data_IF_339042856850
#
_entry.id   IF_339042856850
#
_cell.length_a   1.000
_cell.length_b   1.000
_cell.length_c   1.000
_cell.angle_alpha   90.00
_cell.angle_beta   90.00
_cell.angle_gamma   90.00
#
_symmetry.space_group_name_H-M   'P 1'
#
loop_
_entity.id
_entity.type
_entity.pdbx_description
1 polymer ?
#
# COMPACT_ATOMS: atom_id res chain seq x y z
N UNK A 1 24.46 -36.66 32.91
CA UNK A 1 23.58 -35.73 32.11
C UNK A 1 22.73 -36.19 30.59
N UNK A 2 22.46 -37.29 31.07
CA UNK A 2 21.29 -38.21 30.40
C UNK A 2 20.52 -39.00 31.01
N UNK A 3 19.48 -38.39 30.96
CA UNK A 3 17.75 -38.83 31.17
C UNK A 3 17.25 -37.35 31.25
N UNK A 4 16.27 -37.75 30.28
CA UNK A 4 15.10 -36.80 30.38
C UNK A 4 14.42 -36.34 28.52
N UNK A 5 14.94 -37.48 28.10
CA UNK A 5 13.74 -37.70 26.49
C UNK A 5 13.20 -38.07 26.97
N UNK A 6 11.90 -37.52 27.37
CA UNK A 6 10.57 -37.75 27.32
C UNK A 6 9.92 -37.86 25.74
N UNK A 7 9.81 -39.94 25.55
CA UNK A 7 9.17 -39.98 24.52
C UNK A 7 7.58 -39.14 24.48
N UNK A 8 7.79 -38.33 23.82
CA UNK A 8 5.94 -37.59 23.63
C UNK A 8 5.87 -39.03 22.50
N UNK A 9 4.46 -39.04 22.94
CA UNK A 9 3.30 -40.25 22.11
C UNK A 9 3.59 -39.49 20.47
N UNK A 10 4.33 -39.78 19.49
CA UNK A 10 3.57 -39.16 18.32
C UNK A 10 2.51 -38.93 17.61
N UNK A 11 1.58 -38.80 17.67
CA UNK A 11 0.46 -37.99 17.10
C UNK A 11 0.99 -37.31 16.16
N UNK A 12 0.67 -37.64 14.83
CA UNK A 12 0.41 -36.79 13.44
C UNK A 12 -0.64 -35.61 13.97
N UNK A 13 -0.56 -34.03 13.98
CA UNK A 13 -1.43 -33.16 13.81
C UNK A 13 -2.46 -33.55 13.42
N UNK A 14 -3.66 -33.36 14.11
CA UNK A 14 -4.88 -33.02 13.62
C UNK A 14 -5.03 -32.04 12.51
N UNK A 15 -6.13 -31.96 11.75
CA UNK A 15 -6.62 -30.68 11.06
C UNK A 15 -7.20 -29.73 11.92
N UNK A 16 -8.05 -30.39 13.13
CA UNK A 16 -8.82 -29.23 14.17
C UNK A 16 -7.42 -28.28 15.07
N UNK A 17 -6.53 -29.22 15.40
CA UNK A 17 -5.71 -28.73 16.29
C UNK A 17 -4.81 -27.61 15.26
N UNK A 18 -4.40 -28.22 13.93
CA UNK A 18 -3.52 -26.86 12.78
C UNK A 18 -4.38 -25.20 12.63
N UNK A 19 -6.07 -25.48 12.76
CA UNK A 19 -7.07 -25.10 12.50
C UNK A 19 -7.09 -24.01 13.84
N UNK A 20 -6.72 -24.26 15.01
CA UNK A 20 -6.82 -23.64 16.19
C UNK A 20 -5.57 -23.05 16.46
N UNK A 21 -4.32 -23.69 15.95
CA UNK A 21 -3.03 -23.19 15.86
C UNK A 21 -2.72 -21.61 15.33
N UNK A 22 -3.50 -22.17 13.80
CA UNK A 22 -3.34 -20.66 12.68
C UNK A 22 -4.27 -19.98 13.28
N UNK A 23 -5.46 -19.87 13.77
CA UNK A 23 -6.37 -18.85 14.64
C UNK A 23 -5.90 -18.25 15.71
N UNK A 24 -4.92 -19.26 16.59
CA UNK A 24 -4.23 -18.09 17.79
C UNK A 24 -2.60 -17.35 17.36
N UNK A 25 -2.32 -17.91 16.18
CA UNK A 25 -1.40 -17.04 15.58
C UNK A 25 -1.72 -15.83 15.02
N UNK A 26 -2.51 -15.94 13.88
CA UNK A 26 -3.38 -14.55 13.61
C UNK A 26 -4.05 -14.02 14.22
N UNK A 27 -4.61 -14.36 15.61
CA UNK A 27 -4.85 -13.59 16.91
C UNK A 27 -3.63 -12.94 17.05
N UNK A 28 -2.38 -13.31 17.31
CA UNK A 28 -1.40 -12.84 17.86
C UNK A 28 -0.28 -11.92 16.79
N UNK A 29 -0.58 -12.17 15.92
CA UNK A 29 0.23 -11.31 15.01
C UNK A 29 0.63 -10.20 15.10
N UNK A 30 1.01 -9.18 15.02
CA UNK A 30 0.68 -7.51 14.50
C UNK A 30 0.53 -7.14 12.97
N UNK A 31 -0.41 -6.23 13.03
CA UNK A 31 -1.60 -6.04 12.24
C UNK A 31 -2.61 -6.92 12.04
N UNK A 32 -2.67 -8.12 13.17
CA UNK A 32 -4.15 -8.22 13.50
C UNK A 32 -5.49 -7.25 14.13
N UNK A 33 -6.61 -7.20 13.17
CA UNK A 33 -7.54 -6.63 14.04
C UNK A 33 -8.01 -7.03 15.37
N UNK A 34 -7.99 -8.42 15.55
CA UNK A 34 -8.72 -9.05 16.90
C UNK A 34 -7.65 -8.95 17.87
N UNK A 35 -5.94 -9.07 18.00
CA UNK A 35 -5.52 -9.40 19.01
C UNK A 35 -5.52 -8.11 19.78
N UNK A 36 -5.20 -8.52 21.59
CA UNK A 36 -5.44 -8.05 22.42
C UNK A 36 -5.16 -7.15 22.77
N UNK A 37 -3.78 -6.48 22.22
CA UNK A 37 -3.20 -4.90 22.09
C UNK A 37 -4.20 -3.94 21.12
N UNK A 38 -4.90 -4.39 19.93
CA UNK A 38 -5.71 -3.65 19.20
C UNK A 38 -5.00 -3.91 17.98
N UNK A 39 -5.14 -3.83 16.78
CA UNK A 39 -4.54 -3.60 15.71
C UNK A 39 -4.06 -1.81 16.01
N UNK A 40 -4.57 -0.78 16.82
CA UNK A 40 -4.48 0.48 17.04
C UNK A 40 -3.00 0.99 17.34
N UNK A 41 -2.00 0.47 18.03
CA UNK A 41 -0.94 1.50 17.71
C UNK A 41 -0.76 1.46 16.22
N UNK A 42 -0.43 0.35 15.64
CA UNK A 42 0.57 0.41 14.26
C UNK A 42 -0.44 0.69 13.24
N UNK A 43 -1.85 0.72 13.15
CA UNK A 43 -2.87 0.81 12.53
C UNK A 43 -2.88 2.41 12.18
N UNK A 44 -3.21 2.92 13.55
CA UNK A 44 -3.64 4.42 13.97
C UNK A 44 -2.06 5.06 13.10
N UNK A 45 -1.13 4.49 13.58
CA UNK A 45 0.42 5.05 13.02
C UNK A 45 0.63 5.03 11.30
N UNK A 46 0.01 4.52 11.07
CA UNK A 46 -0.42 4.12 9.06
C UNK A 46 -1.15 5.37 8.14
N UNK A 47 -2.72 4.82 9.49
CA UNK A 47 -3.52 5.87 8.82
C UNK A 47 -3.56 7.41 9.15
N UNK A 48 -2.50 7.84 10.36
CA UNK A 48 -2.49 9.40 10.56
C UNK A 48 -1.24 9.57 9.33
N UNK A 49 -0.50 8.53 8.81
CA UNK A 49 0.84 8.96 7.92
C UNK A 49 0.01 9.44 6.11
N UNK A 50 -1.01 8.46 6.27
CA UNK A 50 -2.21 8.89 5.22
C UNK A 50 -2.81 10.03 5.20
N UNK A 51 -3.35 10.27 6.23
CA UNK A 51 -4.51 11.74 6.62
C UNK A 51 -3.22 12.95 6.35
N UNK A 52 -2.09 12.61 6.83
CA UNK A 52 -1.30 13.82 6.66
C UNK A 52 -0.66 13.36 5.14
N UNK A 53 -0.26 12.71 4.54
CA UNK A 53 -0.03 12.66 3.06
C UNK A 53 -0.85 13.52 2.18
N UNK A 54 -2.32 12.98 2.03
CA UNK A 54 -3.60 13.81 1.91
C UNK A 54 -4.06 15.02 2.35
N UNK A 55 -3.06 15.56 3.92
CA UNK A 55 -3.26 16.64 4.08
C UNK A 55 -4.60 16.84 4.49
N UNK A 56 -5.31 16.19 5.13
CA UNK A 56 -6.47 16.49 5.74
C UNK A 56 -6.33 16.90 7.12
N UNK A 57 -7.69 17.45 7.15
CA UNK A 57 -7.66 18.01 8.63
C UNK A 57 -7.63 17.31 9.93
N UNK A 58 -7.03 18.06 10.81
CA UNK A 58 -6.00 17.60 11.96
C UNK A 58 -7.15 17.52 13.01
N UNK A 59 -7.90 17.99 12.97
CA UNK A 59 -9.48 18.28 13.84
C UNK A 59 -9.15 18.91 14.90
N UNK A 60 -8.05 20.18 14.74
CA UNK A 60 -7.43 20.86 15.80
C UNK A 60 -7.98 22.72 15.14
N UNK A 61 -8.54 22.58 14.20
CA UNK A 61 -9.59 23.75 13.62
C UNK A 61 -10.38 24.55 14.25
N UNK A 62 -10.44 25.51 14.56
CA UNK A 62 -11.31 26.39 14.93
C UNK A 62 -12.46 26.97 13.82
N UNK A 63 -13.80 26.27 13.38
CA UNK A 63 -14.74 27.19 13.24
C UNK A 63 -14.71 28.68 13.30
N UNK A 64 -15.08 28.86 11.92
CA UNK A 64 -15.18 30.50 11.65
C UNK A 64 -13.56 31.13 11.63
N UNK A 65 -12.35 29.68 11.36
CA UNK A 65 -10.59 30.61 11.24
C UNK A 65 -10.14 29.79 9.79
N UNK A 66 -9.58 30.10 9.45
CA UNK A 66 -8.52 29.50 8.79
C UNK A 66 -8.23 28.05 8.78
N UNK A 67 -8.63 27.43 7.76
CA UNK A 67 -8.39 25.70 7.77
C UNK A 67 -7.41 25.19 7.20
N UNK A 68 -6.64 26.38 6.52
CA UNK A 68 -5.19 25.93 5.64
C UNK A 68 -3.93 24.82 6.01
N UNK A 69 -3.86 23.73 5.43
CA UNK A 69 -2.62 22.72 5.85
C UNK A 69 -1.86 22.75 4.82
N UNK A 70 -0.85 22.62 5.18
CA UNK A 70 0.59 22.75 4.55
C UNK A 70 0.88 20.74 3.96
N UNK A 71 1.03 20.79 3.45
CA UNK A 71 1.25 19.30 2.15
C UNK A 71 2.84 18.74 2.72
N UNK A 72 3.58 19.23 3.53
CA UNK A 72 5.26 18.80 3.80
C UNK A 72 5.37 17.44 3.53
N UNK A 73 4.68 16.46 3.49
CA UNK A 73 4.80 14.77 4.38
C UNK A 73 4.79 14.70 2.34
N UNK A 74 3.86 14.89 1.73
CA UNK A 74 3.33 14.80 0.30
C UNK A 74 4.64 15.32 -0.71
N UNK A 75 5.21 16.44 -0.21
CA UNK A 75 6.32 17.16 -1.18
C UNK A 75 7.82 16.28 -0.47
N UNK A 76 7.79 15.81 0.64
CA UNK A 76 8.89 14.82 0.59
C UNK A 76 9.19 13.63 0.11
N UNK A 77 8.14 13.02 -0.23
CA UNK A 77 7.55 11.48 -0.52
C UNK A 77 7.86 11.69 -2.25
N UNK A 78 7.39 12.51 -2.58
CA UNK A 78 7.27 12.59 -4.06
C UNK A 78 8.71 13.04 -4.71
N UNK A 79 9.18 13.66 -3.65
CA UNK A 79 10.62 14.68 -3.67
C UNK A 79 11.36 13.30 -3.83
N UNK A 80 11.56 12.33 -2.76
CA UNK A 80 12.76 11.14 -2.75
C UNK A 80 12.07 10.17 -3.52
N UNK A 81 10.95 9.65 -4.06
CA UNK A 81 10.88 8.86 -4.82
C UNK A 81 11.58 8.50 -6.27
N UNK A 82 11.75 10.04 -6.80
CA UNK A 82 12.10 9.57 -8.77
C UNK A 82 13.61 9.41 -8.54
N UNK A 83 14.71 9.92 -7.70
CA UNK A 83 15.96 9.44 -7.30
C UNK A 83 16.31 8.58 -6.99
N UNK A 84 15.34 7.54 -6.38
CA UNK A 84 15.39 6.21 -5.74
C UNK A 84 15.14 5.43 -6.98
N UNK A 85 14.00 5.93 -7.48
CA UNK A 85 13.51 4.93 -8.76
C UNK A 85 14.60 5.11 -9.80
N UNK A 86 15.27 6.30 -9.82
CA UNK A 86 16.17 6.32 -11.48
C UNK A 86 17.72 5.36 -10.62
N UNK A 87 17.86 5.26 -9.91
CA UNK A 87 18.98 4.44 -8.85
C UNK A 87 19.13 2.80 -9.70
N UNK A 88 17.55 2.45 -9.27
CA UNK A 88 17.44 1.40 -9.92
C UNK A 88 16.80 0.96 -11.33
N UNK A 89 16.60 2.13 -11.86
CA UNK A 89 15.58 1.55 -13.38
C UNK A 89 16.53 2.65 -14.42
N UNK A 90 17.82 3.09 -13.82
CA UNK A 90 18.51 3.89 -15.14
C UNK A 90 19.38 3.03 -15.82
N UNK A 91 19.05 1.80 -14.96
CA UNK A 91 20.40 0.53 -15.99
C UNK A 91 19.18 -0.32 -16.45
N UNK A 92 19.60 -0.86 -18.02
CA UNK A 92 19.30 -2.01 -18.40
C UNK A 92 19.17 -3.06 -17.73
N UNK A 93 20.35 -2.99 -16.95
CA UNK A 93 20.59 -4.88 -16.06
C UNK A 93 20.69 -3.57 -14.60
N UNK A 94 19.15 -4.26 -13.56
CA UNK A 94 18.67 -4.16 -12.59
C UNK A 94 19.84 -5.33 -11.71
N UNK A 95 20.08 -6.63 -12.19
CA UNK A 95 20.66 -7.57 -11.23
C UNK A 95 21.55 -7.75 -12.39
N UNK A 96 22.97 -8.68 -12.11
CA UNK A 96 23.96 -8.69 -12.69
C UNK A 96 24.24 -9.98 -11.76
N UNK A 97 24.78 -11.24 -13.04
CA UNK A 97 25.10 -12.13 -11.92
C UNK A 97 26.69 -12.09 -12.72
N UNK A 98 27.93 -12.36 -11.05
CA UNK A 98 28.99 -12.80 -11.54
C UNK A 98 29.49 -13.77 -11.94
N UNK A 99 30.08 -14.73 -13.12
CA UNK A 99 30.85 -15.62 -13.24
C UNK A 99 32.16 -15.94 -12.20
N UNK A 100 31.66 -17.17 -10.93
CA UNK A 100 32.96 -17.48 -10.50
C UNK A 100 33.71 -18.27 -10.99
N UNK A 101 33.72 -19.04 -12.66
CA UNK A 101 34.76 -19.80 -12.81
C UNK A 101 34.70 -18.98 -14.79
N UNK A 102 35.68 -19.30 -15.25
CA UNK A 102 35.83 -19.04 -16.63
C UNK A 102 34.34 -19.67 -17.57
N UNK A 103 34.14 -20.70 -17.06
CA UNK A 103 33.54 -21.37 -17.83
C UNK A 103 32.00 -21.03 -17.43
N UNK A 104 31.99 -20.03 -16.58
CA UNK A 104 30.27 -19.61 -16.00
C UNK A 104 30.20 -18.59 -16.71
N UNK A 105 30.66 -17.93 -17.72
CA UNK A 105 30.52 -16.56 -18.21
C UNK A 105 28.97 -16.23 -19.27
N UNK A 106 28.85 -17.28 -19.92
CA UNK A 106 28.03 -17.69 -20.74
C UNK A 106 26.73 -17.91 -20.14
N UNK A 107 26.96 -18.79 -18.89
CA UNK A 107 25.96 -19.06 -18.67
C UNK A 107 25.08 -17.76 -17.29
N UNK A 108 26.49 -16.83 -16.55
CA UNK A 108 25.81 -15.51 -16.04
C UNK A 108 25.59 -14.66 -16.73
N UNK A 109 25.55 -14.56 -17.88
CA UNK A 109 25.27 -13.60 -18.42
C UNK A 109 23.68 -14.08 -19.60
N UNK A 110 23.52 -15.11 -19.16
CA UNK A 110 22.07 -15.73 -19.49
C UNK A 110 20.99 -15.44 -18.67
N UNK A 111 21.46 -15.71 -17.43
CA UNK A 111 21.26 -15.88 -15.86
C UNK A 111 20.55 -14.50 -15.84
N UNK A 112 21.66 -13.07 -16.26
CA UNK A 112 21.57 -11.97 -15.81
C UNK A 112 20.06 -11.62 -17.00
N UNK A 113 20.04 -11.87 -18.37
CA UNK A 113 19.52 -11.38 -19.09
C UNK A 113 18.52 -12.13 -19.26
N UNK A 114 17.88 -13.11 -18.21
CA UNK A 114 16.65 -13.55 -18.04
C UNK A 114 15.95 -12.98 -17.00
N UNK A 115 16.73 -12.44 -16.03
CA UNK A 115 16.29 -12.12 -15.00
C UNK A 115 15.62 -10.61 -14.75
N UNK A 116 16.56 -10.44 -15.71
CA UNK A 116 16.36 -8.83 -16.18
C UNK A 116 14.62 -8.60 -17.50
N UNK A 117 14.66 -9.44 -18.00
CA UNK A 117 13.39 -9.99 -18.96
C UNK A 117 12.17 -10.07 -17.92
N UNK A 118 12.68 -11.44 -16.98
CA UNK A 118 11.35 -11.26 -15.90
C UNK A 118 10.65 -10.23 -15.46
N UNK A 119 11.84 -9.22 -15.13
CA UNK A 119 11.75 -8.20 -13.53
C UNK A 119 10.78 -7.27 -14.62
N UNK A 120 11.37 -6.96 -15.59
CA UNK A 120 11.28 -5.77 -16.85
C UNK A 120 9.81 -6.23 -17.97
N UNK A 121 9.51 -7.30 -18.41
CA UNK A 121 9.25 -7.59 -19.45
C UNK A 121 8.10 -8.50 -18.97
N UNK A 122 8.51 -9.34 -18.17
CA UNK A 122 7.11 -10.79 -17.91
C UNK A 122 6.45 -10.23 -16.49
N UNK A 123 6.64 -9.07 -15.50
CA UNK A 123 6.65 -7.82 -14.89
C UNK A 123 6.53 -6.58 -15.11
N UNK A 124 6.03 -5.71 -14.66
CA UNK A 124 5.88 -4.35 -14.65
C UNK A 124 6.82 -3.84 -13.71
N UNK A 125 8.20 -4.43 -13.53
CA UNK A 125 9.27 -3.90 -12.50
C UNK A 125 9.21 -2.42 -12.21
N UNK A 126 9.10 -1.41 -12.85
CA UNK A 126 9.08 -0.08 -12.83
C UNK A 126 7.92 0.33 -12.43
N UNK A 127 6.27 -0.23 -11.73
CA UNK A 127 5.32 0.11 -10.95
C UNK A 127 5.85 -0.84 -9.96
N UNK A 128 6.01 -1.95 -10.00
CA UNK A 128 6.43 -2.81 -8.67
C UNK A 128 7.31 -1.64 -7.22
N UNK A 129 8.48 -1.28 -7.91
CA UNK A 129 9.42 -0.97 -7.75
C UNK A 129 8.87 0.50 -6.78
N UNK A 130 8.29 1.43 -8.26
CA UNK A 130 7.36 2.62 -7.75
C UNK A 130 6.13 2.26 -5.86
N UNK A 131 5.63 1.58 -6.12
CA UNK A 131 4.67 1.38 -5.31
C UNK A 131 5.63 0.54 -3.87
N UNK A 132 6.47 0.04 -4.43
CA UNK A 132 7.42 -0.86 -3.17
C UNK A 132 8.42 0.27 -2.37
N UNK A 133 8.60 1.45 -2.79
CA UNK A 133 9.07 2.88 -2.23
C UNK A 133 8.10 3.59 -2.09
N UNK A 134 7.04 3.33 -2.80
CA UNK A 134 6.05 4.40 -1.60
C UNK A 134 5.68 3.63 -0.70
N UNK A 135 5.16 2.54 -0.60
CA UNK A 135 4.33 2.44 0.61
C UNK A 135 5.77 2.12 1.89
N UNK A 136 6.71 1.97 1.52
CA UNK A 136 8.09 2.04 2.54
C UNK A 136 8.04 3.35 2.74
N UNK A 137 7.90 4.31 2.05
CA UNK A 137 8.41 5.94 2.64
C UNK A 137 6.95 6.00 3.27
N UNK A 138 6.10 5.83 2.86
CA UNK A 138 4.43 6.22 3.50
C UNK A 138 4.07 5.37 5.15
N UNK A 139 3.57 3.99 4.75
CA UNK A 139 3.33 2.93 5.61
C UNK A 139 4.57 2.25 6.48
N UNK A 140 6.10 2.97 6.64
CA UNK A 140 6.98 1.90 7.14
C UNK A 140 7.53 1.17 6.70
N UNK A 141 7.14 0.74 5.73
CA UNK A 141 7.21 -1.18 5.54
C UNK A 141 6.54 -0.94 4.09
N UNK A 142 7.29 -1.36 2.83
CA UNK A 142 7.11 -1.99 1.40
C UNK A 142 7.33 -3.32 1.74
N UNK A 143 6.10 -4.06 1.32
CA UNK A 143 6.23 -5.71 0.80
C UNK A 143 6.08 -6.31 -0.09
N UNK A 144 6.41 -7.09 -0.88
CA UNK A 144 6.24 -7.89 -2.19
C UNK A 144 6.61 -8.90 -2.13
N UNK A 145 5.77 -9.57 -2.87
CA UNK A 145 5.42 -11.02 -2.65
C UNK A 145 6.09 -11.77 -4.35
N UNK A 146 6.53 -12.90 -4.25
CA UNK A 146 7.09 -13.33 -5.68
C UNK A 146 6.47 -14.68 -5.35
N UNK A 147 5.26 -15.20 -6.57
CA UNK A 147 5.05 -16.73 -6.49
C UNK A 147 5.15 -16.78 -7.80
N UNK A 148 5.14 -18.42 -7.78
CA UNK A 148 4.84 -18.94 -9.32
C UNK A 148 3.33 -18.86 -9.61
N UNK A 149 2.77 -18.26 -10.74
CA UNK A 149 1.51 -18.22 -11.20
C UNK A 149 1.05 -18.91 -12.60
N UNK A 150 0.46 -19.90 -12.29
CA UNK A 150 -0.05 -20.89 -13.31
C UNK A 150 -1.52 -20.33 -13.71
N UNK A 151 -1.21 -19.76 -15.38
CA UNK A 151 -2.45 -19.63 -15.82
C UNK A 151 -2.84 -20.89 -16.61
N UNK A 152 -4.28 -20.94 -16.54
CA UNK A 152 -4.89 -21.77 -17.73
C UNK A 152 -5.52 -20.90 -19.23
N UNK A 153 -4.65 -21.21 -19.54
CA UNK A 153 -4.86 -20.18 -20.94
C UNK A 153 -5.86 -20.69 -22.28
N UNK A 154 -6.71 -20.09 -22.33
CA UNK A 154 -7.64 -20.83 -23.60
C UNK A 154 -7.20 -19.93 -24.58
N UNK A 155 -7.00 -20.84 -26.08
CA UNK A 155 -6.53 -20.15 -27.19
C UNK A 155 -7.71 -20.55 -28.17
N UNK A 156 -8.36 -19.82 -28.83
CA UNK A 156 -9.06 -20.19 -30.22
C UNK A 156 -8.83 -19.76 -31.05
N UNK A 157 -8.81 -21.21 -31.41
CA UNK A 157 -7.96 -21.58 -33.18
C UNK A 157 -8.85 -21.78 -34.49
N UNK A 158 -9.25 -21.15 -35.39
CA UNK A 158 -9.73 -21.52 -36.17
C UNK A 158 -9.04 -22.05 -37.39
N UNK A 159 -9.01 -23.43 -37.60
CA UNK A 159 -8.81 -24.05 -38.88
C UNK A 159 -9.71 -24.14 -40.20
N UNK A 160 -9.55 -23.30 -41.34
CA UNK A 160 -10.10 -23.50 -42.72
C UNK A 160 -9.60 -24.72 -43.47
N UNK A 161 -10.29 -25.49 -43.98
CA UNK A 161 -9.79 -26.56 -45.38
C UNK A 161 -9.40 -28.05 -45.22
N UNK A 162 -9.76 -28.02 -43.74
CA UNK A 162 -9.24 -29.31 -43.25
C UNK A 162 -9.68 -30.52 -43.83
N UNK A 163 -8.51 -32.02 -44.40
CA UNK A 163 -9.19 -32.72 -44.32
C UNK A 163 -9.70 -33.62 -42.99
N UNK A 164 -10.66 -34.86 -43.14
CA UNK A 164 -11.15 -35.83 -41.98
C UNK A 164 -10.26 -36.73 -41.44
N UNK A 165 -8.75 -36.73 -41.85
CA UNK A 165 -7.87 -37.50 -40.98
C UNK A 165 -7.29 -35.97 -39.84
N UNK A 166 -6.67 -34.82 -40.60
CA UNK A 166 -6.18 -33.46 -40.10
C UNK A 166 -7.18 -32.88 -38.82
N UNK A 167 -8.33 -33.29 -39.03
CA UNK A 167 -9.30 -33.05 -38.24
C UNK A 167 -9.55 -33.88 -36.76
N UNK A 168 -9.09 -35.26 -37.09
CA UNK A 168 -9.26 -36.39 -36.29
C UNK A 168 -7.51 -36.57 -35.65
N UNK A 169 -6.84 -35.85 -36.13
CA UNK A 169 -5.41 -35.38 -35.45
C UNK A 169 -5.34 -34.25 -34.42
N UNK A 170 -6.16 -32.86 -34.88
CA UNK A 170 -5.95 -32.23 -34.03
C UNK A 170 -6.84 -32.26 -32.79
N UNK A 171 -8.50 -33.19 -33.01
CA UNK A 171 -9.04 -33.44 -32.05
C UNK A 171 -8.23 -34.54 -30.88
N UNK A 172 -7.58 -35.17 -31.52
CA UNK A 172 -6.56 -36.25 -30.56
C UNK A 172 -5.68 -35.69 -29.50
N UNK A 173 -5.44 -33.89 -29.92
CA UNK A 173 -4.36 -33.70 -29.26
C UNK A 173 -4.81 -33.32 -27.46
N UNK A 174 -4.49 -33.42 -26.56
CA UNK A 174 -4.63 -33.30 -25.44
C UNK A 174 -4.61 -31.73 -24.91
N UNK A 175 -6.09 -31.77 -24.34
CA UNK A 175 -6.23 -30.03 -24.13
C UNK A 175 -6.85 -29.55 -25.27
N UNK A 176 -7.80 -30.29 -26.32
CA UNK A 176 -8.52 -29.38 -27.53
C UNK A 176 -10.09 -29.85 -27.14
N UNK A 177 -10.46 -28.67 -27.34
CA UNK A 177 -12.16 -29.12 -27.03
C UNK A 177 -12.89 -28.27 -28.30
N UNK A 178 -13.35 -28.95 -29.20
CA UNK A 178 -14.33 -28.62 -30.32
C UNK A 178 -15.76 -27.60 -30.20
N UNK A 179 -15.42 -26.34 -30.44
CA UNK A 179 -16.65 -25.40 -30.19
C UNK A 179 -17.84 -25.54 -31.57
N UNK A 180 -16.89 -25.76 -32.78
CA UNK A 180 -17.82 -25.28 -33.92
C UNK A 180 -17.06 -26.39 -35.04
N UNK A 181 -17.81 -26.75 -35.90
CA UNK A 181 -17.49 -28.25 -36.66
C UNK A 181 -18.79 -28.24 -38.05
N UNK A 182 -17.93 -27.20 -38.59
CA UNK A 182 -18.50 -27.56 -39.91
C UNK A 182 -18.16 -28.11 -41.34
N UNK A 183 -18.85 -28.74 -42.42
CA UNK A 183 -18.89 -29.35 -43.03
C UNK A 183 -19.39 -28.96 -44.51
N UNK A 184 -18.04 -28.57 -45.84
CA UNK A 184 -18.06 -27.39 -46.46
C UNK A 184 -19.27 -29.29 -47.82
N UNK A 185 -20.34 -29.43 -47.96
CA UNK A 185 -20.80 -30.47 -49.02
C UNK A 185 -20.23 -30.60 -50.12
N UNK A 186 -19.63 -29.40 -50.31
CA UNK A 186 -19.66 -29.17 -52.21
C UNK A 186 -17.92 -29.46 -52.22
N UNK A 187 -17.46 -29.46 -50.99
CA UNK A 187 -15.73 -29.43 -51.80
C UNK A 187 -14.89 -30.75 -50.21
N UNK A 188 -15.95 -30.76 -49.37
CA UNK A 188 -16.00 -32.08 -48.47
C UNK A 188 -14.82 -32.05 -47.30
N UNK A 189 -14.54 -30.77 -47.55
CA UNK A 189 -13.45 -29.56 -46.66
C UNK A 189 -14.40 -29.27 -45.04
N UNK A 190 -13.54 -29.56 -44.11
CA UNK A 190 -13.89 -29.06 -42.79
C UNK A 190 -13.11 -27.93 -42.07
N UNK A 191 -14.22 -27.42 -41.85
CA UNK A 191 -13.74 -26.25 -40.71
C UNK A 191 -13.91 -26.11 -38.95
N UNK A 192 -12.88 -26.38 -38.59
CA UNK A 192 -12.80 -26.56 -37.00
C UNK A 192 -12.56 -25.33 -36.39
N UNK A 193 -12.85 -24.72 -35.46
CA UNK A 193 -12.97 -24.13 -34.35
C UNK A 193 -12.52 -24.85 -32.96
N UNK A 194 -11.25 -24.91 -32.90
CA UNK A 194 -11.04 -25.48 -31.26
C UNK A 194 -11.08 -24.01 -30.54
N UNK A 195 -10.98 -24.69 -29.03
CA UNK A 195 -10.64 -24.22 -27.86
C UNK A 195 -9.07 -25.56 -27.42
N UNK A 196 -8.18 -24.38 -27.34
CA UNK A 196 -7.04 -24.97 -27.11
C UNK A 196 -6.40 -24.57 -25.48
N UNK A 197 -6.61 -25.39 -25.01
CA UNK A 197 -5.77 -25.35 -23.21
C UNK A 197 -4.42 -25.48 -23.50
N UNK A 198 -3.67 -24.28 -22.82
CA UNK A 198 -2.52 -24.76 -22.18
C UNK A 198 -2.16 -24.06 -20.59
N UNK A 199 -1.01 -24.92 -20.39
CA UNK A 199 -0.60 -23.96 -19.36
C UNK A 199 0.42 -23.00 -19.47
N UNK A 200 0.12 -21.69 -19.27
CA UNK A 200 1.23 -21.21 -18.63
C UNK A 200 1.94 -20.61 -17.16
N UNK A 201 3.19 -21.12 -17.15
CA UNK A 201 3.28 -20.80 -15.96
C UNK A 201 4.05 -19.17 -16.03
N UNK A 202 4.63 -18.23 -15.07
CA UNK A 202 5.21 -16.91 -15.33
C UNK A 202 5.50 -16.84 -13.76
N UNK A 203 6.58 -16.03 -13.22
CA UNK A 203 7.21 -15.29 -12.07
C UNK A 203 6.60 -14.51 -11.79
N UNK A 204 5.36 -14.29 -10.72
CA UNK A 204 4.67 -12.85 -11.02
C UNK A 204 5.17 -12.31 -10.02
N UNK A 205 5.46 -11.08 -9.47
CA UNK A 205 5.48 -10.34 -8.96
C UNK A 205 4.36 -9.37 -8.33
N UNK A 206 3.96 -8.77 -7.03
CA UNK A 206 2.76 -8.29 -6.35
C UNK A 206 2.76 -7.78 -5.17
N UNK A 207 3.07 -6.35 -5.06
CA UNK A 207 3.10 -5.36 -4.08
C UNK A 207 2.10 -5.69 -3.20
N UNK A 208 2.37 -6.28 -2.06
CA UNK A 208 1.24 -6.35 -1.24
C UNK A 208 1.14 -5.22 0.09
N UNK A 209 -0.40 -5.01 -0.43
CA UNK A 209 -0.50 -3.73 0.58
C UNK A 209 -0.43 -4.01 2.53
N UNK A 210 0.32 -3.03 3.47
CA UNK A 210 0.71 -3.41 4.10
C UNK A 210 -0.17 -3.48 5.48
N UNK A 211 -1.55 -3.65 5.26
CA UNK A 211 -2.78 -3.67 6.32
C UNK A 211 -3.23 -5.21 5.63
N UNK A 212 -3.05 -5.36 4.14
CA UNK A 212 -3.13 -7.56 4.32
C UNK A 212 -2.32 -7.94 4.74
N UNK A 213 -1.12 -7.84 5.32
CA UNK A 213 0.10 -8.46 5.83
C UNK A 213 0.11 -8.54 6.81
N UNK A 214 -0.09 -9.80 7.68
CA UNK A 214 0.28 -10.39 9.29
C UNK A 214 1.96 -10.49 9.55
N UNK A 215 2.05 -10.38 10.31
CA UNK A 215 3.93 -10.64 10.94
C UNK A 215 3.46 -11.24 12.34
N UNK A 216 4.42 -12.52 13.12
CA UNK A 216 4.01 -12.55 14.13
C UNK A 216 5.24 -11.41 15.23
N UNK A 217 4.65 -10.57 15.96
CA UNK A 217 5.05 -9.70 17.18
C UNK A 217 6.39 -9.81 17.51
N UNK A 218 7.20 -11.36 16.96
CA UNK A 218 8.14 -11.71 17.79
C UNK A 218 9.51 -11.46 16.98
N UNK A 219 9.08 -11.19 15.61
CA UNK A 219 9.77 -11.40 14.12
C UNK A 219 10.66 -10.41 14.19
N UNK A 220 11.85 -10.26 13.75
CA UNK A 220 12.89 -8.75 13.54
C UNK A 220 13.03 -8.83 12.46
N UNK A 221 13.37 -10.13 11.75
CA UNK A 221 13.94 -10.65 10.20
C UNK A 221 12.69 -11.11 9.39
N UNK A 222 12.38 -11.14 8.15
CA UNK A 222 11.31 -12.10 7.18
C UNK A 222 11.71 -13.51 7.69
N UNK A 223 12.73 -13.80 7.16
CA UNK A 223 13.65 -15.43 7.20
C UNK A 223 13.75 -15.98 8.73
N UNK A 224 13.16 -15.39 9.62
CA UNK A 224 13.40 -15.80 10.66
C UNK A 224 11.85 -15.92 11.61
N UNK A 225 10.83 -15.18 11.29
CA UNK A 225 9.66 -15.24 11.57
C UNK A 225 8.56 -16.75 11.45
N UNK A 226 8.24 -17.13 13.05
CA UNK A 226 7.53 -17.76 13.15
C UNK A 226 6.32 -18.07 12.50
N UNK A 227 5.82 -16.83 12.13
CA UNK A 227 4.53 -16.48 11.67
C UNK A 227 4.26 -15.53 10.30
N UNK A 228 3.77 -15.85 9.45
CA UNK A 228 3.88 -15.07 8.08
C UNK A 228 2.37 -15.11 7.56
N UNK A 229 1.61 -14.12 7.32
CA UNK A 229 0.33 -14.11 6.58
C UNK A 229 0.03 -13.03 5.72
N UNK A 230 -0.60 -13.63 4.67
CA UNK A 230 -1.10 -12.57 3.63
C UNK A 230 -2.73 -12.56 3.52
N UNK A 231 -3.31 -11.61 3.58
CA UNK A 231 -5.27 -11.68 4.08
C UNK A 231 -5.08 -11.06 2.71
N UNK A 232 -5.65 -11.38 1.60
CA UNK A 232 -6.58 -11.24 0.42
C UNK A 232 -8.17 -11.66 0.47
N UNK A 233 -9.02 -10.61 -0.09
CA UNK A 233 -10.11 -10.79 -0.15
C UNK A 233 -10.44 -11.16 -1.39
N UNK A 234 -10.83 -12.57 -1.89
CA UNK A 234 -10.78 -13.10 -3.09
C UNK A 234 -12.73 -13.63 -3.32
N UNK A 235 -13.29 -13.28 -4.56
CA UNK A 235 -14.11 -13.89 -5.14
C UNK A 235 -14.53 -15.56 -4.82
N UNK A 236 -15.77 -16.03 -4.94
CA UNK A 236 -15.84 -17.69 -4.80
C UNK A 236 -15.21 -18.38 -6.45
N UNK A 237 -15.73 -17.56 -7.31
CA UNK A 237 -15.43 -17.60 -8.98
C UNK A 237 -13.66 -17.99 -8.67
N UNK A 238 -13.02 -16.71 -7.89
CA UNK A 238 -11.39 -16.61 -8.10
C UNK A 238 -11.21 -18.41 -7.51
N UNK A 239 -11.64 -18.63 -6.26
CA UNK A 239 -11.16 -19.47 -5.84
C UNK A 239 -11.72 -21.46 -5.89
N UNK A 240 -12.90 -21.30 -6.78
CA UNK A 240 -13.14 -22.09 -7.72
C UNK A 240 -11.83 -22.37 -8.76
N UNK A 241 -11.52 -21.28 -9.33
CA UNK A 241 -10.64 -21.58 -10.60
C UNK A 241 -9.25 -21.44 -9.99
N UNK A 242 -8.79 -21.25 -9.27
CA UNK A 242 -8.03 -22.09 -8.24
C UNK A 242 -7.41 -23.07 -7.64
N UNK A 243 -8.62 -23.63 -7.95
CA UNK A 243 -8.69 -25.24 -7.55
C UNK A 243 -9.24 -25.86 -6.26
N UNK A 244 -9.95 -24.92 -5.86
CA UNK A 244 -10.50 -25.38 -3.84
C UNK A 244 -11.88 -25.98 -4.42
N UNK A 245 -12.42 -26.64 -3.32
CA UNK A 245 -13.31 -27.35 -3.15
C UNK A 245 -14.80 -26.37 -3.03
N UNK A 246 -15.26 -26.38 -4.23
CA UNK A 246 -16.57 -25.58 -4.00
C UNK A 246 -17.29 -25.60 -2.82
N UNK A 247 -17.79 -27.16 -2.47
CA UNK A 247 -18.49 -27.53 -1.00
C UNK A 247 -18.11 -26.99 0.04
N UNK A 248 -16.85 -27.10 0.17
CA UNK A 248 -16.21 -26.20 1.50
C UNK A 248 -16.16 -25.01 1.59
N UNK A 249 -16.63 -23.75 0.17
CA UNK A 249 -16.15 -22.94 -0.38
C UNK A 249 -18.03 -22.00 0.54
N UNK A 250 -18.69 -22.75 -0.64
CA UNK A 250 -20.43 -22.70 -0.07
C UNK A 250 -20.90 -22.74 1.67
N UNK A 251 -19.73 -23.15 2.23
CA UNK A 251 -20.42 -23.19 3.78
C UNK A 251 -19.97 -22.02 4.64
N UNK A 252 -18.84 -21.59 4.13
CA UNK A 252 -17.84 -20.26 4.33
C UNK A 252 -18.92 -18.90 4.66
N UNK A 253 -19.01 -18.59 6.12
CA UNK A 253 -20.29 -17.27 5.57
C UNK A 253 -19.30 -15.95 4.87
N UNK A 254 -19.85 -14.93 4.73
CA UNK A 254 -19.20 -13.80 3.66
C UNK A 254 -19.06 -12.51 4.78
N UNK A 255 -19.71 -12.38 6.02
CA UNK A 255 -19.48 -11.40 6.99
C UNK A 255 -18.13 -12.29 7.88
N UNK A 256 -17.08 -11.09 7.62
CA UNK A 256 -16.15 -11.15 8.75
C UNK A 256 -15.76 -9.73 9.45
N UNK A 257 -15.56 -9.28 10.66
CA UNK A 257 -15.08 -8.03 11.23
C UNK A 257 -14.07 -7.45 10.21
N UNK A 258 -12.91 -8.04 9.97
CA UNK A 258 -12.21 -7.72 9.17
C UNK A 258 -12.60 -6.67 8.09
N UNK A 259 -13.72 -6.71 7.63
CA UNK A 259 -14.34 -5.69 6.86
C UNK A 259 -14.74 -3.79 7.55
N UNK A 260 -14.05 -3.44 8.47
CA UNK A 260 -13.94 -2.44 9.61
C UNK A 260 -12.64 -2.39 9.41
N UNK A 261 -11.69 -2.29 8.71
CA UNK A 261 -10.15 -1.84 9.04
C UNK A 261 -10.20 -0.59 8.26
N UNK A 262 -10.07 0.29 9.36
CA UNK A 262 -9.78 1.41 9.30
C UNK A 262 -8.66 2.14 8.32
N UNK A 263 -7.49 1.43 8.57
CA UNK A 263 -6.30 1.51 7.70
C UNK A 263 -6.82 1.63 6.04
N UNK A 264 -7.57 0.76 5.42
CA UNK A 264 -8.21 0.50 4.14
C UNK A 264 -9.49 1.25 4.18
N UNK A 265 -9.90 2.28 5.35
CA UNK A 265 -11.49 2.76 5.00
C UNK A 265 -10.53 4.49 4.58
N UNK A 266 -9.11 4.15 5.36
CA UNK A 266 -8.59 5.71 5.10
C UNK A 266 -7.93 5.93 3.64
N UNK A 267 -7.74 4.76 3.12
CA UNK A 267 -6.75 4.60 1.40
C UNK A 267 -8.32 5.10 0.82
N UNK A 268 -9.67 4.50 0.85
CA UNK A 268 -10.36 5.11 0.00
C UNK A 268 -11.42 5.93 0.40
N UNK A 269 -11.61 6.24 0.94
CA UNK A 269 -12.47 7.50 1.79
C UNK A 269 -12.46 8.54 0.92
N UNK A 270 -11.38 8.82 -0.06
CA UNK A 270 -11.16 10.14 -1.15
C UNK A 270 -12.31 9.13 -2.28
N UNK A 271 -12.62 8.02 -2.10
CA UNK A 271 -12.63 7.91 -4.11
C UNK A 271 -14.32 7.78 -3.83
N UNK A 272 -15.23 8.02 -2.50
CA UNK A 272 -16.54 7.61 -2.25
C UNK A 272 -16.79 6.47 -2.77
N UNK A 273 -16.06 5.44 -2.27
CA UNK A 273 -16.30 3.82 -2.29
C UNK A 273 -16.60 3.24 -1.02
N UNK A 274 -17.65 3.67 -0.33
CA UNK A 274 -18.08 2.87 0.81
C UNK A 274 -17.68 1.48 0.83
N UNK A 275 -16.58 0.61 1.56
CA UNK A 275 -16.58 -0.36 1.62
C UNK A 275 -17.44 -1.45 2.03
N UNK A 276 -18.48 -1.17 2.34
CA UNK A 276 -19.62 -1.77 1.98
C UNK A 276 -20.30 -2.21 0.55
N UNK A 277 -19.42 -2.77 0.31
CA UNK A 277 -20.29 -2.74 -1.13
C UNK A 277 -20.98 -3.82 -1.12
N UNK A 278 -21.83 -4.47 -1.63
CA UNK A 278 -23.03 -5.05 -1.46
C UNK A 278 -22.81 -6.54 -1.53
N UNK A 279 -23.30 -6.93 -0.59
CA UNK A 279 -23.32 -8.53 -1.13
C UNK A 279 -23.58 -8.41 -2.70
N UNK A 280 -22.88 -9.10 -3.11
CA UNK A 280 -23.16 -9.23 -4.90
C UNK A 280 -25.21 -9.95 -4.38
N UNK A 281 -25.58 -10.03 -5.06
CA UNK A 281 -27.20 -11.05 -5.13
C UNK A 281 -26.34 -12.55 -5.94
N UNK A 282 -25.25 -12.09 -6.96
CA UNK A 282 -24.83 -13.54 -7.35
C UNK A 282 -24.03 -14.08 -6.28
N UNK A 283 -24.33 -15.97 -5.83
CA UNK A 283 -23.56 -16.87 -4.95
C UNK A 283 -21.95 -16.59 -5.31
N UNK A 284 -21.65 -16.40 -6.76
CA UNK A 284 -20.59 -16.62 -7.10
C UNK A 284 -19.26 -15.74 -7.40
N UNK A 285 -20.49 -14.33 -7.29
CA UNK A 285 -19.43 -12.78 -6.74
C UNK A 285 -19.31 -12.78 -5.10
N UNK A 286 -19.57 -13.43 -4.76
CA UNK A 286 -19.93 -13.43 -3.20
C UNK A 286 -18.49 -13.03 -2.87
N UNK A 287 -17.26 -12.46 -2.53
CA UNK A 287 -16.29 -12.33 -1.22
C UNK A 287 -15.93 -12.48 -0.34
N UNK A 288 -14.70 -13.54 -0.14
CA UNK A 288 -14.39 -14.07 1.44
C UNK A 288 -13.22 -13.43 1.62
N UNK A 289 -12.81 -13.54 3.10
CA UNK A 289 -11.24 -13.46 3.38
C UNK A 289 -10.56 -15.12 3.47
N UNK A 290 -9.14 -14.63 2.49
CA UNK A 290 -8.42 -15.87 3.00
C UNK A 290 -7.08 -15.12 3.60
N UNK A 291 -6.29 -16.22 3.97
CA UNK A 291 -5.57 -16.08 4.81
C UNK A 291 -4.28 -17.34 4.35
N UNK A 292 -3.82 -16.48 3.57
CA UNK A 292 -2.00 -17.14 2.89
C UNK A 292 -1.31 -17.40 4.54
N UNK A 293 -0.75 -18.52 5.31
CA UNK A 293 -0.44 -18.31 6.56
C UNK A 293 0.96 -19.37 6.21
N UNK A 294 1.80 -18.71 6.46
CA UNK A 294 3.42 -19.15 6.37
C UNK A 294 3.87 -19.06 7.92
N UNK A 295 4.06 -20.48 8.04
CA UNK A 295 4.51 -20.95 9.65
C UNK A 295 5.12 -21.81 10.10
N UNK A 296 5.68 -22.45 10.90
CA UNK A 296 6.93 -23.03 10.96
C UNK A 296 6.05 -24.29 12.00
N UNK A 297 5.60 -25.51 11.35
CA UNK A 297 4.67 -26.51 12.50
C UNK A 297 5.13 -27.61 12.25
N UNK A 298 5.47 -28.22 13.16
CA UNK A 298 5.44 -29.74 13.50
C UNK A 298 4.49 -30.96 13.29
N UNK A 299 4.19 -31.01 12.17
CA UNK A 299 2.73 -31.59 11.49
C UNK A 299 3.25 -33.21 11.56
N UNK A 300 3.95 -34.01 11.41
CA UNK A 300 4.50 -34.94 11.09
C UNK A 300 4.67 -35.98 12.75
N UNK A 301 5.21 -34.78 13.64
CA UNK A 301 5.63 -35.59 15.14
C UNK A 301 6.56 -35.69 15.38
N UNK A 302 7.53 -35.39 14.26
CA UNK A 302 8.90 -35.41 14.24
C UNK A 302 9.86 -34.84 15.53
N UNK A 303 9.44 -33.87 15.64
CA UNK A 303 10.49 -32.85 16.88
C UNK A 303 11.04 -31.83 16.02
N UNK A 304 10.68 -31.84 15.11
CA UNK A 304 11.29 -30.55 14.10
C UNK A 304 10.13 -29.84 13.18
N UNK A 305 10.44 -28.22 13.13
CA UNK A 305 8.93 -27.85 12.82
C UNK A 305 9.56 -27.82 11.42
N UNK A 306 8.44 -27.63 10.33
CA UNK A 306 8.67 -27.54 8.88
C UNK A 306 8.11 -26.23 8.55
N UNK A 307 8.57 -25.38 7.55
CA UNK A 307 7.81 -24.31 7.03
C UNK A 307 7.00 -25.24 6.49
N UNK A 308 5.72 -24.80 6.43
CA UNK A 308 4.24 -24.66 5.87
C UNK A 308 3.31 -23.85 5.24
N UNK A 309 2.96 -23.85 4.00
CA UNK A 309 2.16 -23.13 3.78
C UNK A 309 0.71 -23.38 3.67
N UNK A 310 -0.06 -22.71 4.93
CA UNK A 310 -1.56 -23.34 4.94
C UNK A 310 -2.43 -22.33 5.05
N UNK A 311 -3.50 -22.37 3.73
CA UNK A 311 -4.73 -22.02 3.21
C UNK A 311 -5.73 -21.53 3.94
N UNK A 312 -6.25 -20.88 4.75
CA UNK A 312 -7.27 -20.98 5.36
C UNK A 312 -8.38 -19.46 4.79
N UNK A 313 -9.72 -20.40 5.11
CA UNK A 313 -10.57 -19.35 4.77
C UNK A 313 -11.90 -18.71 5.46
N UNK A 314 -12.48 -17.18 5.60
CA UNK A 314 -13.56 -17.19 6.33
C UNK A 314 -13.30 -16.91 7.63
N UNK A 315 -14.26 -16.34 8.37
CA UNK A 315 -14.16 -16.00 10.37
C UNK A 315 -13.88 -17.36 10.90
N UNK A 316 -13.95 -18.38 10.52
CA UNK A 316 -14.05 -19.53 10.64
C UNK A 316 -12.79 -20.39 10.70
N UNK A 317 -11.83 -20.05 10.09
CA UNK A 317 -10.40 -20.39 9.16
C UNK A 317 -10.31 -21.41 8.60
N UNK A 318 -11.49 -22.19 7.73
CA UNK A 318 -11.63 -23.26 7.33
C UNK A 318 -10.26 -23.47 6.58
N UNK A 319 -9.77 -24.82 6.68
CA UNK A 319 -8.61 -25.29 6.38
C UNK A 319 -8.92 -25.68 4.65
N UNK A 320 -8.42 -24.72 3.44
CA UNK A 320 -8.46 -25.26 2.42
C UNK A 320 -7.55 -25.92 1.51
N UNK A 321 -5.93 -25.78 1.94
CA UNK A 321 -5.35 -26.01 1.47
C UNK A 321 -3.84 -26.48 2.45
N UNK A 322 -2.99 -27.47 2.42
CA UNK A 322 -1.77 -27.51 3.30
C UNK A 322 -0.15 -28.22 2.78
N UNK A 323 0.38 -27.24 2.13
CA UNK A 323 1.58 -27.81 1.92
C UNK A 323 3.02 -27.23 2.37
N UNK A 324 3.88 -28.56 2.34
CA UNK A 324 4.94 -28.23 2.85
C UNK A 324 6.22 -27.50 1.96
N UNK A 325 6.65 -26.48 2.20
CA UNK A 325 7.28 -25.81 1.40
C UNK A 325 8.81 -25.16 2.25
N UNK A 326 9.64 -24.97 1.20
CA UNK A 326 11.11 -24.65 2.04
C UNK A 326 10.98 -23.33 1.94
N UNK A 327 11.16 -22.00 1.79
CA UNK A 327 11.00 -20.85 1.50
C UNK A 327 9.79 -19.83 1.63
N UNK A 328 10.01 -18.72 2.37
CA UNK A 328 8.48 -18.29 2.00
C UNK A 328 8.81 -17.10 1.49
N UNK A 329 7.66 -16.74 0.23
CA UNK A 329 7.67 -16.10 -0.93
C UNK A 329 7.82 -13.91 -0.75
N UNK A 330 7.98 -13.73 0.77
CA UNK A 330 7.67 -12.21 0.78
C UNK A 330 9.39 -11.96 1.09
N UNK A 331 9.11 -9.91 0.24
CA UNK A 331 10.56 -10.04 0.61
C UNK A 331 10.23 -7.96 1.09
N UNK A 332 10.70 -7.74 2.06
CA UNK A 332 10.91 -6.62 3.01
C UNK A 332 11.33 -5.46 2.70
N UNK A 333 10.92 -4.31 2.46
CA UNK A 333 12.11 -3.22 2.76
C UNK A 333 11.19 -1.54 3.49
N UNK A 334 12.68 -1.51 4.30
CA UNK A 334 12.03 -0.27 5.43
C UNK A 334 13.06 0.85 5.19
N UNK A 335 12.38 2.07 5.44
CA UNK A 335 13.86 3.25 4.80
C UNK A 335 14.75 3.32 6.32
N UNK A 336 14.22 3.27 7.27
CA UNK A 336 14.72 3.44 8.59
C UNK A 336 14.17 2.23 9.36
N UNK A 337 15.71 1.47 9.35
CA UNK A 337 15.90 0.20 9.97
C UNK A 337 15.52 0.44 11.78
N UNK A 338 14.73 -0.06 12.41
CA UNK A 338 15.35 0.33 13.83
C UNK A 338 15.44 -1.07 14.24
N UNK A 339 16.87 -1.53 15.23
CA UNK A 339 17.23 -2.30 15.92
C UNK A 339 16.02 -3.22 16.51
N UNK A 340 16.10 -4.21 16.11
CA UNK A 340 15.35 -5.43 16.78
C UNK A 340 13.87 -5.61 17.04
N UNK A 341 13.44 -4.43 15.90
CA UNK A 341 12.30 -4.55 15.29
C UNK A 341 11.82 -4.29 13.61
N UNK A 342 10.79 -5.35 13.68
CA UNK A 342 10.63 -5.20 11.93
C UNK A 342 9.86 -4.02 11.55
N UNK A 343 9.49 -2.99 12.18
CA UNK A 343 8.53 -1.90 11.48
C UNK A 343 9.64 -1.30 12.43
N UNK A 344 10.10 -0.55 10.86
CA UNK A 344 11.05 0.93 11.03
C UNK A 344 10.47 1.79 11.21
N UNK A 345 11.15 3.41 11.12
CA UNK A 345 10.70 4.30 10.55
C UNK A 345 10.19 4.59 9.16
N UNK A 346 9.21 5.64 9.05
CA UNK A 346 9.13 5.96 7.31
C UNK A 346 9.38 7.70 7.31
N UNK A 347 9.86 8.21 6.30
CA UNK A 347 9.64 9.49 5.82
C UNK A 347 8.23 10.42 6.42
N UNK A 348 7.53 9.78 6.20
CA UNK A 348 6.40 10.77 6.95
C UNK A 348 6.07 10.64 8.30
N UNK A 349 6.77 9.58 9.20
CA UNK A 349 6.89 9.89 10.52
C UNK A 349 8.58 10.91 11.37
N UNK A 350 8.98 11.15 10.38
CA UNK A 350 10.08 12.20 10.59
C UNK A 350 9.54 13.50 9.92
N UNK A 351 8.68 13.96 9.49
CA UNK A 351 7.77 14.76 8.92
C UNK A 351 6.31 15.22 9.23
N UNK A 352 5.88 14.59 9.66
CA UNK A 352 4.68 15.03 10.61
C UNK A 352 4.67 16.06 11.27
N UNK A 353 5.51 16.05 12.02
CA UNK A 353 5.34 16.52 13.34
C UNK A 353 5.77 18.23 12.70
N UNK A 354 6.89 18.50 11.75
CA UNK A 354 7.23 19.69 11.00
C UNK A 354 5.41 20.21 10.03
N UNK A 355 4.74 19.50 9.51
CA UNK A 355 3.54 19.36 9.78
C UNK A 355 2.61 20.23 9.73
N UNK A 356 2.74 19.75 11.08
CA UNK A 356 1.58 20.12 12.19
C UNK A 356 1.91 21.54 12.71
N UNK A 357 3.11 21.87 12.91
CA UNK A 357 3.61 23.02 12.96
C UNK A 357 3.49 24.36 12.28
N UNK A 358 4.07 23.63 10.99
CA UNK A 358 3.78 24.87 9.72
C UNK A 358 2.35 25.30 9.45
N UNK A 359 1.56 24.14 9.73
CA UNK A 359 -0.13 24.39 9.03
C UNK A 359 -0.80 25.32 10.02
N UNK A 360 -0.17 24.95 11.47
CA UNK A 360 -0.74 25.85 12.81
C UNK A 360 -0.41 27.39 12.31
N UNK A 361 1.24 27.56 12.13
CA UNK A 361 1.75 28.72 11.89
C UNK A 361 1.19 29.54 10.79
N UNK A 362 0.60 28.93 9.80
CA UNK A 362 0.20 29.45 8.54
C UNK A 362 -1.14 29.77 8.70
N UNK A 363 -2.43 28.80 9.32
CA UNK A 363 -3.62 29.35 9.72
C UNK A 363 -3.48 30.24 10.71
N UNK A 364 -2.48 30.73 11.59
CA UNK A 364 -2.45 31.95 12.36
C UNK A 364 -2.21 33.08 11.46
N UNK A 365 -1.16 32.93 10.51
CA UNK A 365 -0.88 33.74 9.82
C UNK A 365 -2.09 34.75 9.21
N UNK A 366 -3.37 33.61 8.26
CA UNK A 366 -3.51 33.53 7.48
C UNK A 366 -5.06 34.55 8.14
N UNK A 367 -5.03 33.49 9.70
CA UNK A 367 -6.20 34.52 10.20
C UNK A 367 -5.55 35.88 10.82
N UNK A 368 -4.37 36.32 11.08
CA UNK A 368 -3.95 37.81 10.95
C UNK A 368 -3.93 38.44 9.74
N UNK A 369 -3.92 38.06 8.89
CA UNK A 369 -3.98 38.76 7.67
C UNK A 369 -6.02 39.03 7.76
N UNK A 370 -6.43 38.13 7.59
CA UNK A 370 -7.66 38.37 7.49
C UNK A 370 -8.47 39.07 8.25
N UNK A 371 -7.76 39.43 9.64
CA UNK A 371 -8.05 40.35 11.04
C UNK A 371 -7.22 41.56 10.44
N UNK A 372 -6.37 41.70 10.03
CA UNK A 372 -5.92 43.09 9.13
C UNK A 372 -6.78 43.84 7.94
N UNK A 373 -7.01 42.80 7.04
CA UNK A 373 -7.99 43.30 5.86
C UNK A 373 -9.32 43.79 6.56
N UNK A 374 -9.85 42.61 7.62
CA UNK A 374 -11.25 43.36 8.13
C UNK A 374 -11.07 43.21 9.59
N UNK A 375 -10.71 44.35 9.98
CA UNK A 375 -10.36 45.02 11.21
C UNK A 375 -11.89 45.27 12.34
N UNK A 376 -11.65 44.81 13.43
CA UNK A 376 -13.13 45.03 14.18
C UNK A 376 -12.04 46.74 14.73
N UNK A 377 -13.92 47.05 15.29
CA UNK A 377 -13.87 48.44 15.28
C UNK A 377 -14.52 48.24 16.38
N UNK A 378 -14.56 48.93 17.36
CA UNK A 378 -15.12 48.91 18.87
C UNK A 378 -15.27 50.51 18.65
N UNK A 379 -17.13 50.31 18.69
CA UNK A 379 -17.70 51.45 18.46
C UNK A 379 -18.42 51.70 20.12
N UNK A 380 -18.97 53.06 20.30
CA UNK A 380 -19.51 53.49 21.72
C UNK A 380 -20.91 53.77 21.10
N UNK A 381 -22.06 54.15 22.20
CA UNK A 381 -23.40 54.18 21.53
C UNK A 381 -23.52 56.23 20.84
N UNK A 382 -22.45 56.76 20.14
CA UNK A 382 -22.21 57.51 19.45
C UNK A 382 -22.73 57.61 18.05
N UNK A 383 -22.74 56.53 17.84
CA UNK A 383 -21.96 55.94 16.47
C UNK A 383 -23.58 55.29 16.36
N UNK A 384 -24.07 55.20 14.77
CA UNK A 384 -24.71 54.43 14.23
C UNK A 384 -24.59 52.85 13.67
N UNK A 385 -25.25 52.36 14.00
CA UNK A 385 -24.93 50.67 13.59
C UNK A 385 -25.57 50.57 12.41
N UNK A 386 -26.60 50.68 11.72
CA UNK A 386 -26.84 50.22 10.41
C UNK A 386 -25.52 50.82 9.48
N UNK A 387 -24.78 52.07 9.92
CA UNK A 387 -23.82 52.24 8.75
C UNK A 387 -22.74 51.31 8.97
N UNK A 388 -22.48 50.48 10.17
CA UNK A 388 -21.88 49.98 10.12
C UNK A 388 -21.66 48.15 9.70
N UNK A 389 -22.98 47.82 10.10
CA UNK A 389 -23.24 46.31 9.90
C UNK A 389 -23.20 46.29 8.42
N UNK A 390 -23.26 47.20 7.31
CA UNK A 390 -22.75 47.05 6.09
C UNK A 390 -21.46 47.60 5.36
N UNK A 391 -20.41 46.83 5.95
CA UNK A 391 -19.30 46.94 5.37
C UNK A 391 -19.06 47.32 3.75
N UNK A 392 -19.22 48.90 3.59
CA UNK A 392 -18.81 48.74 2.41
C UNK A 392 -17.16 49.80 1.73
N UNK A 393 -16.63 49.26 0.93
CA UNK A 393 -15.73 50.54 0.48
C UNK A 393 -15.86 52.03 0.92
N UNK A 394 -15.01 52.54 1.21
CA UNK A 394 -15.26 54.64 1.17
C UNK A 394 -16.68 54.64 1.81
N UNK A 395 -17.07 53.72 2.81
CA UNK A 395 -18.83 53.97 3.34
C UNK A 395 -18.33 55.17 4.29
N UNK A 396 -19.42 55.85 4.47
CA UNK A 396 -19.28 57.21 5.72
C UNK A 396 -19.94 56.43 6.63
N UNK A 397 -19.01 56.94 7.86
CA UNK A 397 -19.67 56.54 9.26
C UNK A 397 -20.10 57.81 9.80
N UNK A 398 -21.84 57.96 10.02
CA UNK A 398 -22.27 58.82 11.03
C UNK A 398 -21.87 58.96 12.53
N UNK A 399 -21.32 59.71 12.86
CA UNK A 399 -20.78 59.69 14.49
C UNK A 399 -21.48 61.68 15.14
N UNK A 400 -22.39 60.91 16.30
CA UNK A 400 -23.59 61.98 17.00
C UNK A 400 -22.42 62.70 18.29
N UNK A 401 -22.21 63.91 18.04
CA UNK A 401 -21.91 64.57 19.80
C UNK A 401 -20.26 65.60 18.91
N UNK A 402 -20.11 66.05 20.23
CA UNK A 402 -18.61 66.98 19.60
C UNK A 402 -17.65 66.12 20.64
N UNK A 403 -16.65 66.00 19.71
CA UNK A 403 -15.26 64.92 20.29
C UNK A 403 -14.61 64.77 19.66
N UNK A 404 -12.81 64.07 19.63
CA UNK A 404 -12.10 63.61 19.36
C UNK A 404 -13.05 62.25 18.62
N UNK A 405 -12.95 61.77 17.38
CA UNK A 405 -13.39 60.83 16.52
C UNK A 405 -12.65 59.38 17.09
N UNK A 406 -11.60 59.44 17.38
CA UNK A 406 -10.94 58.56 18.03
C UNK A 406 -11.90 57.83 19.19
N UNK A 407 -12.40 58.33 20.00
CA UNK A 407 -13.58 58.15 21.44
C UNK A 407 -14.34 57.91 20.79
N UNK A 408 -15.44 57.58 19.90
CA UNK A 408 -16.10 57.01 19.56
C UNK A 408 -16.10 56.04 18.15
N UNK A 409 -15.54 55.50 17.53
CA UNK A 409 -14.93 54.44 16.86
C UNK A 409 -13.10 54.37 16.92
N UNK A 410 -13.18 53.01 17.65
CA UNK A 410 -11.67 52.79 17.90
C UNK A 410 -11.68 51.27 17.39
N UNK A 411 -10.35 51.35 16.02
CA UNK A 411 -9.55 50.40 15.82
C UNK A 411 -9.37 49.01 16.78
N UNK A 412 -9.71 47.90 16.69
CA UNK A 412 -8.94 47.06 17.65
C UNK A 412 -7.98 46.97 16.93
N UNK A 413 -6.39 47.50 17.60
CA UNK A 413 -5.40 46.98 16.71
C UNK A 413 -5.15 45.36 16.87
N UNK A 414 -5.24 44.55 15.82
CA UNK A 414 -4.46 43.42 15.65
C UNK A 414 -2.89 43.22 16.37
N UNK A 415 -2.30 42.49 16.84
CA UNK A 415 -0.73 42.64 17.19
C UNK A 415 -0.28 42.00 16.03
N UNK A 416 0.85 42.56 15.75
CA UNK A 416 1.50 41.82 14.66
C UNK A 416 2.77 40.69 14.67
N UNK A 417 2.12 39.89 14.53
CA UNK A 417 2.95 38.11 14.35
C UNK A 417 3.42 38.33 12.94
N UNK A 418 3.09 38.66 12.30
CA UNK A 418 3.59 38.69 11.05
C UNK A 418 5.42 38.37 10.82
N UNK A 419 5.96 39.71 11.30
CA UNK A 419 7.35 39.63 11.47
C UNK A 419 8.26 38.25 12.00
N UNK A 420 7.29 37.14 12.99
CA UNK A 420 7.90 36.23 13.55
C UNK A 420 7.81 34.95 12.81
N UNK A 421 6.93 35.08 11.99
CA UNK A 421 6.36 33.82 11.83
C UNK A 421 7.17 33.59 10.09
N UNK A 422 7.55 34.42 9.40
CA UNK A 422 8.24 33.89 8.43
C UNK A 422 9.85 33.68 8.85
N UNK A 423 10.31 34.04 9.82
CA UNK A 423 12.01 33.28 9.98
C UNK A 423 11.34 31.99 10.53
N UNK A 424 10.61 31.66 11.44
CA UNK A 424 9.84 30.42 11.70
C UNK A 424 9.70 29.39 11.07
N UNK A 425 9.06 29.77 9.41
CA UNK A 425 8.46 29.02 8.60
C UNK A 425 9.65 28.55 7.54
N UNK A 426 11.14 29.42 7.48
CA UNK A 426 12.45 29.14 7.14
C UNK A 426 13.22 28.44 7.81
N UNK A 427 13.24 28.24 8.76
CA UNK A 427 13.80 27.18 10.28
C UNK A 427 12.98 25.96 9.86
N UNK A 428 11.63 26.23 9.70
CA UNK A 428 11.23 24.85 9.81
C UNK A 428 11.28 24.02 7.94
N UNK A 429 11.69 24.99 7.28
CA UNK A 429 12.01 24.34 5.73
C UNK A 429 13.76 23.81 5.94
N UNK A 430 14.60 24.54 6.88
CA UNK A 430 15.89 23.83 6.79
C UNK A 430 15.84 22.40 7.79
N UNK A 431 15.17 22.22 8.81
CA UNK A 431 14.92 21.42 9.73
C UNK A 431 14.27 20.27 8.78
N UNK A 432 13.56 20.08 8.07
CA UNK A 432 12.82 19.42 6.87
C UNK A 432 14.12 19.08 6.00
N UNK A 433 14.82 19.72 5.31
CA UNK A 433 16.11 19.51 4.43
C UNK A 433 16.97 18.89 5.23
N UNK A 434 17.28 19.17 6.36
CA UNK A 434 18.26 17.95 7.12
C UNK A 434 17.61 16.91 7.97
N UNK A 435 16.28 16.51 7.83
CA UNK A 435 15.60 15.13 8.14
C UNK A 435 15.82 14.53 7.27
N UNK A 436 15.16 14.88 6.15
CA UNK A 436 14.93 14.00 5.20
C UNK A 436 15.63 13.96 3.97
N UNK A 437 16.97 14.89 4.16
CA UNK A 437 17.81 15.13 2.73
C UNK A 437 17.89 15.40 1.60
N UNK A 438 16.15 15.67 1.67
CA UNK A 438 15.52 16.46 0.37
C UNK A 438 15.70 18.49 0.18
N UNK A 439 16.67 18.48 -0.31
CA UNK A 439 16.88 20.08 -0.65
C UNK A 439 16.21 20.54 -2.00
N UNK A 440 16.03 21.96 -1.28
CA UNK A 440 14.94 22.66 -2.72
C UNK A 440 15.81 22.47 -4.10
N UNK A 441 17.27 22.11 -4.14
CA UNK A 441 18.14 21.77 -5.45
C UNK A 441 17.54 20.54 -6.11
N UNK A 442 17.04 19.43 -5.12
CA UNK A 442 16.62 18.63 -6.01
C UNK A 442 15.04 18.50 -6.56
N UNK A 443 14.19 19.33 -6.03
CA UNK A 443 13.38 19.23 -6.10
C UNK A 443 12.48 20.03 -7.51
N UNK A 444 13.94 20.64 -8.55
CA UNK A 444 13.55 21.33 -9.32
C UNK A 444 13.02 22.51 -9.73
N UNK A 445 12.84 23.27 -8.32
CA UNK A 445 11.96 24.56 -8.73
C UNK A 445 12.97 25.97 -8.57
N UNK A 446 14.46 25.87 -8.91
CA UNK A 446 15.11 26.80 -9.12
C UNK A 446 15.71 26.85 -10.25
N UNK A 447 15.38 27.56 -11.12
CA UNK A 447 15.57 28.03 -12.45
C UNK A 447 16.60 28.53 -12.85
N UNK A 448 17.61 29.03 -11.79
CA UNK A 448 19.17 29.42 -11.43
C UNK A 448 20.26 28.47 -10.81
N UNK A 449 19.87 27.46 -10.53
CA UNK A 449 20.19 26.32 -10.31
C UNK A 449 20.79 25.47 -11.20
N UNK A 450 19.96 25.25 -12.08
CA UNK A 450 20.44 24.75 -13.19
C UNK A 450 22.10 24.88 -14.06
N UNK A 451 22.24 26.21 -13.88
CA UNK A 451 23.66 26.91 -14.13
C UNK A 451 24.86 27.04 -13.11
N UNK A 452 24.98 25.70 -11.92
CA UNK A 452 25.92 25.96 -11.04
C UNK A 452 26.63 24.81 -11.25
N UNK A 453 27.33 24.51 -11.92
CA UNK A 453 28.19 23.85 -12.51
C UNK A 453 28.90 22.44 -12.31
N UNK A 454 28.52 21.66 -12.85
CA UNK A 454 28.92 19.94 -12.47
C UNK A 454 30.27 19.67 -11.60
N UNK A 455 30.64 19.99 -10.44
CA UNK A 455 31.22 19.78 -9.54
C UNK A 455 30.60 19.43 -8.01
N UNK A 456 29.48 20.83 -7.82
CA UNK A 456 28.84 21.20 -6.95
C UNK A 456 28.24 19.95 -5.91
N UNK A 457 27.57 19.18 -7.08
CA UNK A 457 26.76 17.79 -6.40
C UNK A 457 27.17 16.92 -6.14
N UNK A 458 28.76 16.38 -6.08
CA UNK A 458 29.49 15.58 -5.84
C UNK A 458 30.02 15.80 -4.13
N UNK A 459 29.79 16.99 -4.07
CA UNK A 459 30.63 16.97 -2.60
C UNK A 459 29.34 17.55 -1.35
N UNK A 460 27.94 17.13 -1.37
CA UNK A 460 26.79 17.09 -0.81
C UNK A 460 26.06 15.73 -0.30
#
# INVERSE_FOLDING_TARGET
>A
MARYARKIAKQAMDDNRLKSIVQSEIYSATGSLLGSDGGGDLADRRRQSMEYYLSEPFGNEIDGRSQVIDSVVHDVIEAALPPLLELFTASDEIVRFEAQEPEDEEAAKQATDYINYIFGKDNEGFRILHWWFKDALLQKNGIVKVFWEETDAKKRETFTGLSEDEVALILDAEGVEAIEHDIDEETGFQNLTILREYKKGRVRIMNVPPEEFLIARRAVTMERSPFISHRVRKSISELIEEGYDPEVLERIPSYDEAEYNEERLARFEADDEWPVDANSMDPAMRHIWVYECYMMVDYDGDGVAELRKITVAGPGYDLLDNEAIDDQPFIDITPIPMPHKFFGMSMADETMDLQLVKSTILRQLLDQMYGANNQRVAINERVNLDDLLVKRPEGVVRVKGEGPIGDAVSILANGEIGQFAYPLLEYMDTLRESRTGVTRYNQGMDADSLNKTARGINMI
#
